data_IF_731603197569
#
_entry.id   IF_731603197569
#
_cell.length_a   1.000
_cell.length_b   1.000
_cell.length_c   1.000
_cell.angle_alpha   90.00
_cell.angle_beta   90.00
_cell.angle_gamma   90.00
#
_symmetry.space_group_name_H-M   'P 1'
#
loop_
_entity.id
_entity.type
_entity.pdbx_description
1 polymer ?
#
# COMPACT_ATOMS: atom_id res chain seq x y z
N UNK A 1 26.93 26.98 -56.54
CA UNK A 1 26.32 25.51 -56.38
C UNK A 1 25.94 25.42 -54.83
N UNK A 2 24.49 25.10 -54.59
CA UNK A 2 24.15 25.39 -53.12
C UNK A 2 23.57 24.49 -52.42
N UNK A 3 24.56 23.56 -51.46
CA UNK A 3 24.31 22.19 -50.62
C UNK A 3 23.50 22.13 -50.25
N UNK A 4 22.23 21.68 -50.22
CA UNK A 4 21.10 21.42 -49.26
C UNK A 4 21.27 20.16 -48.55
N UNK A 5 21.20 20.91 -47.21
CA UNK A 5 21.04 19.90 -46.20
C UNK A 5 19.82 19.69 -45.73
N UNK A 6 19.54 18.80 -45.52
CA UNK A 6 18.48 17.77 -45.35
C UNK A 6 18.48 17.38 -43.97
N UNK A 7 17.78 17.89 -43.25
CA UNK A 7 17.37 17.79 -41.38
C UNK A 7 16.18 16.63 -41.55
N UNK A 8 16.56 15.45 -41.05
CA UNK A 8 15.83 14.56 -40.63
C UNK A 8 15.04 14.82 -39.61
N UNK A 9 13.89 15.30 -38.86
CA UNK A 9 13.45 15.54 -37.93
C UNK A 9 13.16 13.66 -37.57
N UNK A 10 13.68 13.66 -36.78
CA UNK A 10 13.13 12.52 -35.91
C UNK A 10 12.30 12.74 -34.76
N UNK A 11 10.65 12.06 -35.41
CA UNK A 11 9.63 12.22 -34.13
C UNK A 11 9.88 11.17 -32.85
N UNK A 12 10.47 11.31 -31.79
CA UNK A 12 10.12 10.46 -30.54
C UNK A 12 8.79 10.53 -30.34
N UNK A 13 8.34 8.91 -31.18
CA UNK A 13 6.94 8.93 -30.39
C UNK A 13 7.59 8.17 -28.83
N UNK A 14 7.04 9.26 -27.76
CA UNK A 14 7.28 8.17 -26.72
C UNK A 14 6.30 7.03 -26.19
N UNK A 15 6.32 5.61 -26.61
CA UNK A 15 5.88 4.66 -26.02
C UNK A 15 4.94 4.88 -24.34
N UNK A 16 4.39 5.52 -24.45
CA UNK A 16 3.90 5.09 -23.01
C UNK A 16 3.84 3.41 -22.63
N UNK A 17 4.92 3.27 -22.01
CA UNK A 17 5.26 1.91 -21.48
C UNK A 17 3.91 2.11 -20.68
N UNK A 18 2.91 1.04 -20.48
CA UNK A 18 1.72 0.82 -19.48
C UNK A 18 2.18 0.25 -18.36
N UNK A 19 2.34 0.09 -17.77
CA UNK A 19 2.65 -0.54 -16.60
C UNK A 19 1.67 -2.02 -16.59
N UNK A 20 1.92 -2.85 -16.93
CA UNK A 20 0.63 -3.88 -17.35
C UNK A 20 1.81 -5.29 -16.61
N UNK A 21 1.51 -5.37 -15.13
CA UNK A 21 1.53 -6.51 -14.42
C UNK A 21 1.01 -7.53 -15.20
N UNK A 22 -0.07 -7.92 -16.16
CA UNK A 22 -0.17 -9.02 -16.94
C UNK A 22 0.84 -9.56 -17.82
N UNK A 23 1.72 -9.01 -17.97
CA UNK A 23 3.02 -9.06 -18.75
C UNK A 23 3.82 -10.36 -17.49
N UNK A 24 4.13 -9.96 -16.60
CA UNK A 24 4.59 -10.75 -15.45
C UNK A 24 4.22 -11.73 -15.45
N UNK A 25 5.50 -12.71 -15.62
CA UNK A 25 5.42 -14.31 -15.42
C UNK A 25 4.61 -14.95 -14.43
N UNK A 26 5.18 -14.30 -13.13
CA UNK A 26 4.33 -14.50 -11.76
C UNK A 26 2.92 -14.62 -11.93
N UNK A 27 2.69 -13.12 -12.46
CA UNK A 27 1.32 -12.69 -12.42
C UNK A 27 0.01 -13.47 -13.45
N UNK A 28 0.76 -14.18 -14.72
CA UNK A 28 -0.23 -15.50 -15.12
C UNK A 28 -0.06 -16.14 -14.34
N UNK A 29 0.59 -16.93 -13.50
CA UNK A 29 0.38 -18.38 -12.80
C UNK A 29 -0.35 -17.80 -12.04
N UNK A 30 -0.48 -16.58 -10.76
CA UNK A 30 -1.78 -16.01 -10.22
C UNK A 30 -2.78 -15.96 -10.90
N UNK A 31 -2.77 -15.40 -11.93
CA UNK A 31 -4.73 -15.46 -12.22
C UNK A 31 -4.87 -17.16 -12.76
N UNK A 32 -3.83 -17.50 -13.34
CA UNK A 32 -4.02 -19.31 -13.61
C UNK A 32 -4.83 -19.46 -12.24
N UNK A 33 -4.05 -19.40 -10.85
CA UNK A 33 -4.63 -20.03 -9.67
C UNK A 33 -6.19 -19.48 -9.29
N UNK A 34 -5.99 -17.78 -8.93
CA UNK A 34 -7.53 -17.40 -8.82
C UNK A 34 -8.52 -18.41 -9.60
N UNK A 35 -8.49 -18.40 -11.02
CA UNK A 35 -9.36 -18.80 -12.02
C UNK A 35 -9.13 -20.20 -11.08
N UNK A 36 -9.02 -21.34 -10.62
CA UNK A 36 -8.44 -22.46 -11.09
C UNK A 36 -9.11 -22.76 -9.46
N UNK A 37 -8.88 -22.24 -8.47
CA UNK A 37 -8.90 -22.74 -6.88
C UNK A 37 -10.34 -21.76 -6.14
N UNK A 38 -10.30 -20.98 -6.70
CA UNK A 38 -10.91 -19.46 -6.23
C UNK A 38 -12.19 -19.40 -7.27
N UNK A 39 -12.34 -19.76 -8.40
CA UNK A 39 -13.41 -19.83 -9.31
C UNK A 39 -13.24 -18.39 -9.94
N UNK A 40 -12.22 -17.18 -9.80
CA UNK A 40 -12.20 -15.57 -10.54
C UNK A 40 -12.71 -15.84 -11.62
N UNK A 41 -13.42 -14.81 -12.20
CA UNK A 41 -13.94 -14.85 -14.05
C UNK A 41 -11.85 -14.08 -14.20
N UNK A 42 -11.41 -14.75 -15.23
CA UNK A 42 -10.17 -14.04 -15.88
C UNK A 42 -10.34 -13.10 -16.50
N UNK A 43 -11.13 -12.29 -17.28
CA UNK A 43 -11.18 -11.40 -17.54
C UNK A 43 -11.00 -10.05 -16.35
N UNK A 44 -11.61 -10.50 -15.53
CA UNK A 44 -11.53 -9.46 -14.60
C UNK A 44 -10.39 -9.25 -13.57
N UNK A 45 -9.49 -10.54 -13.30
CA UNK A 45 -8.03 -10.87 -12.67
C UNK A 45 -7.66 -9.84 -13.83
N UNK A 46 -7.29 -10.07 -15.18
CA UNK A 46 -6.44 -10.20 -15.71
C UNK A 46 -6.57 -8.19 -15.88
N UNK A 47 -7.57 -7.73 -16.43
CA UNK A 47 -7.74 -6.38 -16.16
C UNK A 47 -7.22 -5.55 -14.71
N UNK A 48 -7.58 -5.78 -13.70
CA UNK A 48 -7.03 -5.43 -12.59
C UNK A 48 -5.30 -5.64 -12.42
N UNK A 49 -4.93 -6.81 -13.06
CA UNK A 49 -3.57 -7.02 -12.95
C UNK A 49 -3.01 -5.80 -13.78
N UNK A 50 -3.65 -5.49 -14.87
CA UNK A 50 -3.08 -4.31 -16.16
C UNK A 50 -3.30 -3.23 -15.81
N UNK A 51 -4.05 -2.99 -14.59
CA UNK A 51 -4.18 -1.37 -14.52
C UNK A 51 -3.10 -1.36 -12.79
N UNK A 52 -2.51 -2.51 -12.20
CA UNK A 52 -1.57 -2.50 -11.27
C UNK A 52 -0.31 -1.84 -11.73
N UNK A 53 0.19 -0.81 -10.83
CA UNK A 53 1.32 0.03 -11.54
C UNK A 53 2.47 -0.55 -10.19
N UNK A 54 3.92 -0.63 -10.65
CA UNK A 54 4.74 -1.15 -9.85
C UNK A 54 5.28 0.10 -8.96
N UNK A 55 5.21 -0.15 -8.11
CA UNK A 55 5.89 1.25 -7.34
C UNK A 55 7.30 0.73 -6.66
N UNK A 56 7.98 1.44 -7.18
CA UNK A 56 9.44 1.52 -7.16
C UNK A 56 9.53 2.17 -5.49
N UNK A 57 9.13 2.97 -5.40
CA UNK A 57 9.01 3.16 -3.72
C UNK A 57 9.08 2.14 -2.32
N UNK A 58 8.40 1.84 -2.49
CA UNK A 58 7.79 0.29 -2.33
C UNK A 58 8.77 -0.65 -2.19
N UNK A 59 9.71 -1.18 -2.94
CA UNK A 59 10.91 -2.00 -2.94
C UNK A 59 12.06 -1.29 -2.44
N UNK A 60 12.30 0.28 -2.27
CA UNK A 60 13.23 0.86 -1.69
C UNK A 60 12.56 1.20 -0.27
N UNK A 61 11.32 1.13 0.44
CA UNK A 61 10.82 1.10 1.47
C UNK A 61 11.47 0.08 2.31
N UNK A 62 11.21 -1.59 1.64
CA UNK A 62 11.65 -2.64 1.61
C UNK A 62 12.75 -3.55 2.14
N UNK A 63 13.69 -3.02 1.15
CA UNK A 63 14.71 -3.05 0.99
C UNK A 63 16.30 -2.36 1.63
N UNK A 64 15.87 -1.12 2.88
CA UNK A 64 15.90 -0.30 3.62
C UNK A 64 16.68 -0.96 4.74
N UNK A 65 18.07 -1.01 5.33
CA UNK A 65 18.24 -1.73 6.00
C UNK A 65 17.38 -0.98 7.87
N UNK A 66 17.52 -2.01 8.20
CA UNK A 66 17.04 -1.44 9.51
C UNK A 66 17.34 -0.44 10.82
N UNK A 67 16.84 0.57 10.19
CA UNK A 67 17.26 1.60 11.40
C UNK A 67 17.32 1.04 12.43
N UNK A 68 18.68 1.83 13.43
CA UNK A 68 18.74 1.35 14.96
C UNK A 68 17.48 1.59 15.77
N UNK A 69 17.59 0.93 16.15
CA UNK A 69 16.57 0.80 17.19
C UNK A 69 16.18 1.78 18.58
N UNK A 70 14.85 2.55 18.26
CA UNK A 70 15.36 3.68 19.12
C UNK A 70 14.84 3.29 20.63
N UNK A 71 15.37 3.63 21.84
CA UNK A 71 15.39 3.31 23.20
C UNK A 71 13.71 3.70 23.76
N UNK A 72 13.06 3.70 24.35
CA UNK A 72 11.83 3.63 24.65
C UNK A 72 11.58 4.70 24.92
N UNK A 73 12.58 5.83 25.38
CA UNK A 73 12.55 7.18 25.99
C UNK A 73 12.02 8.00 24.61
N UNK A 74 12.77 7.46 23.77
CA UNK A 74 13.11 8.52 21.97
C UNK A 74 11.57 7.96 21.46
N UNK A 75 10.97 6.67 21.76
CA UNK A 75 10.02 6.14 20.47
C UNK A 75 8.66 6.65 21.44
N UNK A 76 8.36 6.75 22.63
CA UNK A 76 6.96 6.92 23.13
C UNK A 76 6.65 8.36 22.72
N UNK A 77 7.47 9.01 22.59
CA UNK A 77 7.13 10.59 21.85
C UNK A 77 6.67 10.77 20.96
N UNK A 78 7.01 9.65 19.73
CA UNK A 78 6.25 9.70 18.60
C UNK A 78 4.66 9.30 18.20
N UNK A 79 4.01 9.54 19.59
CA UNK A 79 2.73 8.60 19.95
C UNK A 79 2.23 9.48 20.96
N UNK A 80 2.79 9.54 22.17
CA UNK A 80 1.97 10.19 23.29
C UNK A 80 2.48 11.42 23.09
N UNK A 81 1.80 12.47 22.39
CA UNK A 81 1.41 13.83 22.13
C UNK A 81 -0.01 14.53 22.78
N UNK A 82 0.21 15.36 23.24
CA UNK A 82 -1.12 16.05 23.07
C UNK A 82 -2.16 16.21 22.52
N UNK A 83 -1.58 16.59 21.33
CA UNK A 83 -2.59 16.38 20.13
C UNK A 83 -2.87 14.93 19.53
N UNK A 84 -2.38 13.77 20.04
CA UNK A 84 -3.12 12.43 19.73
C UNK A 84 -3.74 11.94 20.85
N UNK A 85 -3.38 12.83 21.93
CA UNK A 85 -4.45 12.49 23.04
C UNK A 85 -5.99 13.02 22.78
N UNK A 86 -5.62 14.16 22.60
CA UNK A 86 -7.19 14.89 22.21
C UNK A 86 -8.10 14.41 21.31
N UNK A 87 -6.95 14.09 19.87
CA UNK A 87 -7.62 13.25 19.35
C UNK A 87 -8.11 12.02 19.23
N UNK A 88 -7.87 11.23 20.44
CA UNK A 88 -8.21 9.95 20.88
C UNK A 88 -9.22 10.29 21.43
N UNK A 89 -9.28 11.35 22.41
CA UNK A 89 -10.31 11.57 23.75
C UNK A 89 -11.68 11.73 22.54
N UNK A 90 -11.51 12.11 21.41
CA UNK A 90 -12.75 13.18 20.45
C UNK A 90 -13.20 11.66 19.86
N UNK A 91 -12.34 10.53 19.13
CA UNK A 91 -12.58 9.45 18.47
C UNK A 91 -12.95 8.65 19.01
N UNK A 92 -12.91 8.48 20.65
CA UNK A 92 -13.72 7.78 21.87
C UNK A 92 -15.38 8.38 21.72
N UNK A 93 -15.24 9.45 22.79
CA UNK A 93 -16.68 10.37 22.30
C UNK A 93 -17.43 9.38 21.38
N UNK A 94 -16.96 10.26 20.04
CA UNK A 94 -17.78 9.70 18.77
C UNK A 94 -18.47 8.68 18.33
N UNK A 95 -17.17 7.92 19.36
CA UNK A 95 -17.96 5.97 18.63
C UNK A 95 -17.93 5.56 20.02
N UNK A 96 -18.40 5.83 20.90
CA UNK A 96 -18.71 5.21 22.56
C UNK A 96 -19.26 4.54 22.37
N UNK A 97 -20.63 4.27 22.08
CA UNK A 97 -21.67 2.95 21.54
C UNK A 97 -21.04 1.77 20.67
N UNK A 98 -19.92 1.73 20.02
CA UNK A 98 -19.48 0.97 19.08
C UNK A 98 -18.71 0.51 19.90
N UNK A 99 -17.54 1.27 21.03
CA UNK A 99 -16.24 0.73 21.14
C UNK A 99 -17.22 0.10 22.78
N UNK A 100 -17.52 0.31 22.99
CA UNK A 100 -18.90 -0.27 24.77
C UNK A 100 -19.27 -1.45 23.88
N UNK A 101 -19.94 -2.05 22.83
CA UNK A 101 -21.01 -3.11 21.92
C UNK A 101 -19.10 -4.09 21.70
N UNK A 102 -17.99 -3.57 21.22
CA UNK A 102 -16.87 -4.42 20.83
C UNK A 102 -16.69 -4.98 22.27
N UNK A 103 -15.99 -4.13 23.35
CA UNK A 103 -15.56 -4.26 24.57
C UNK A 103 -16.83 -5.37 25.41
N UNK A 104 -17.97 -5.34 25.49
CA UNK A 104 -18.93 -6.39 25.79
C UNK A 104 -18.79 -7.52 25.01
N UNK A 105 -18.41 -7.53 23.64
CA UNK A 105 -18.59 -9.03 22.42
C UNK A 105 -17.47 -9.37 22.60
N UNK A 106 -16.23 -8.54 22.65
CA UNK A 106 -14.88 -9.95 22.28
C UNK A 106 -13.89 -9.42 23.75
N UNK A 107 -14.59 -8.83 24.80
CA UNK A 107 -13.92 -8.37 25.70
C UNK A 107 -12.45 -7.72 26.33
N UNK A 108 -12.56 -7.03 24.43
CA UNK A 108 -11.42 -5.68 25.02
C UNK A 108 -11.72 -4.70 25.19
N UNK A 109 -10.81 -3.73 26.27
CA UNK A 109 -11.10 -2.75 26.70
C UNK A 109 -11.07 -1.40 25.57
N UNK A 110 -12.15 -0.80 25.79
CA UNK A 110 -12.25 0.33 24.81
C UNK A 110 -10.74 1.35 24.62
N UNK A 111 -10.16 1.57 25.75
CA UNK A 111 -8.76 2.26 25.34
C UNK A 111 -7.56 1.53 24.67
N UNK A 112 -8.09 0.49 24.65
CA UNK A 112 -6.65 -0.96 23.55
C UNK A 112 -7.22 -0.51 22.59
N UNK A 113 -8.74 -0.25 21.82
CA UNK A 113 -8.93 -0.02 20.84
C UNK A 113 -8.62 1.21 20.49
N UNK A 114 -8.67 2.47 20.97
CA UNK A 114 -9.18 3.79 20.34
C UNK A 114 -7.17 3.79 20.51
N UNK A 115 -6.43 3.12 21.56
CA UNK A 115 -4.72 3.46 21.40
C UNK A 115 -4.33 2.57 19.55
N UNK A 116 -5.12 1.23 19.43
CA UNK A 116 -4.10 0.83 18.07
C UNK A 116 -4.71 1.60 17.16
N UNK A 117 -5.93 2.14 16.61
CA UNK A 117 -6.67 2.56 15.66
C UNK A 117 -5.61 3.98 15.34
N UNK A 118 -5.38 5.10 16.97
CA UNK A 118 -4.61 6.05 17.29
C UNK A 118 -2.79 5.97 16.65
N UNK A 119 -2.42 4.41 17.50
CA UNK A 119 -1.34 4.11 16.64
C UNK A 119 -1.13 4.33 15.06
N UNK A 120 -1.90 3.78 14.56
CA UNK A 120 -1.70 2.47 13.54
C UNK A 120 -2.46 4.33 12.02
N UNK A 121 -3.07 4.75 12.54
CA UNK A 121 -3.44 5.50 11.31
C UNK A 121 -3.91 7.00 11.17
N UNK A 122 -3.54 7.20 13.27
CA UNK A 122 -4.40 8.68 13.71
C UNK A 122 -5.61 8.86 13.70
N UNK A 123 -5.98 8.02 13.93
CA UNK A 123 -7.93 7.70 14.20
C UNK A 123 -8.14 8.08 12.29
N UNK A 124 -7.63 7.68 11.21
CA UNK A 124 -8.10 8.02 10.30
C UNK A 124 -7.43 9.01 9.27
N UNK A 125 -6.63 9.48 9.95
CA UNK A 125 -5.87 10.77 8.99
C UNK A 125 -4.88 10.01 8.01
N UNK A 126 -4.23 9.30 8.91
CA UNK A 126 -2.93 8.58 7.86
C UNK A 126 -2.95 6.99 7.95
N UNK A 127 -3.97 6.63 6.66
CA UNK A 127 -4.40 5.47 6.09
C UNK A 127 -3.50 5.11 5.22
N UNK A 128 -2.45 5.67 5.03
CA UNK A 128 -1.54 5.37 3.74
C UNK A 128 -1.82 5.55 2.14
N UNK A 129 -1.03 5.91 1.08
CA UNK A 129 -1.44 6.64 0.15
C UNK A 129 -1.22 5.62 -0.63
N UNK A 130 -0.26 4.74 -1.19
CA UNK A 130 -0.57 3.18 -2.35
C UNK A 130 -1.99 2.70 -2.31
N UNK A 131 -2.43 2.50 -3.68
CA UNK A 131 -3.20 1.64 -3.59
C UNK A 131 -3.34 0.29 -3.29
N UNK A 132 -3.90 -0.27 -3.06
CA UNK A 132 -3.47 -2.01 -2.42
C UNK A 132 -3.29 -3.26 -3.51
N UNK A 133 -4.40 -2.84 -4.58
CA UNK A 133 -3.58 -3.98 -5.70
C UNK A 133 -2.06 -3.05 -6.08
N UNK A 134 -1.80 -1.89 -6.27
CA UNK A 134 -0.02 -1.57 -6.66
C UNK A 134 0.75 -2.23 -5.66
N UNK A 135 0.56 -1.88 -4.35
CA UNK A 135 1.31 -2.81 -3.42
C UNK A 135 1.40 -4.15 -3.12
N UNK A 136 0.38 -4.45 -3.47
CA UNK A 136 0.12 -5.81 -3.26
C UNK A 136 1.17 -6.88 -4.43
N UNK A 137 0.78 -6.21 -5.83
CA UNK A 137 1.45 -6.39 -7.00
C UNK A 137 2.96 -6.29 -6.90
N UNK A 138 3.30 -5.03 -6.89
CA UNK A 138 4.90 -4.90 -6.46
C UNK A 138 5.76 -5.84 -5.65
N UNK A 139 5.13 -5.92 -4.33
CA UNK A 139 5.81 -6.73 -3.78
C UNK A 139 5.71 -8.19 -4.07
N UNK A 140 4.29 -9.06 -4.58
CA UNK A 140 4.12 -10.56 -5.21
C UNK A 140 5.38 -10.60 -6.14
N UNK A 141 5.57 -9.74 -6.97
CA UNK A 141 5.52 -9.93 -8.53
C UNK A 141 7.31 -9.41 -8.59
N UNK A 142 7.84 -8.28 -7.77
CA UNK A 142 8.92 -8.00 -8.01
C UNK A 142 9.38 -7.41 -6.68
N UNK A 143 9.44 -8.16 -5.78
CA UNK A 143 10.22 -8.58 -4.28
C UNK A 143 10.23 -10.31 -3.72
N UNK A 144 11.39 -10.89 -4.47
CA UNK A 144 11.67 -11.69 -4.37
C UNK A 144 11.91 -12.35 -2.68
N UNK A 145 12.79 -11.61 -2.08
CA UNK A 145 12.57 -11.45 -0.37
C UNK A 145 11.47 -12.47 0.36
N UNK A 146 10.23 -12.00 -0.03
CA UNK A 146 9.00 -11.72 0.86
C UNK A 146 7.54 -12.39 -0.48
N UNK A 147 8.49 -12.89 -1.96
CA UNK A 147 7.23 -13.31 -2.69
C UNK A 147 6.70 -14.67 -2.60
N UNK A 148 5.87 -14.98 -2.29
CA UNK A 148 5.16 -16.01 -1.31
C UNK A 148 4.94 -16.95 -3.24
#
# INVERSE_FOLDING_TARGET
>A
MKRILTIIAGVLFSLSASADYFQHPDAKVFADRMVSEHGFDRAEIEALLVEATKKQSIIDAMTRPAERVKPWKDYRKIFIQEKRIDQGVNFWLENRDALNRASKEYGVAPEVIVAIIGVETFYGRIKGSYRVIDALATLSFDYPKRSA
#
